data_IF_732510193373
#
_entry.id   IF_732510193373
#
_cell.length_a   1.000
_cell.length_b   1.000
_cell.length_c   1.000
_cell.angle_alpha   90.00
_cell.angle_beta   90.00
_cell.angle_gamma   90.00
#
_symmetry.space_group_name_H-M   'P 1'
#
loop_
_entity.id
_entity.type
_entity.pdbx_description
1 polymer ?
#
# COMPACT_ATOMS: atom_id res chain seq x y z
N UNK A 1 -31.15 -13.37 33.10
CA UNK A 1 -30.55 -12.11 33.82
C UNK A 1 -28.95 -12.57 33.81
N UNK A 2 -28.15 -12.60 32.80
CA UNK A 2 -26.92 -11.43 32.75
C UNK A 2 -26.69 -11.89 31.10
N UNK A 3 -26.63 -10.54 30.48
CA UNK A 3 -26.15 -10.44 28.92
C UNK A 3 -24.66 -9.75 29.11
N UNK A 4 -23.85 -10.49 28.91
CA UNK A 4 -22.38 -9.87 28.67
C UNK A 4 -22.60 -9.19 27.37
N UNK A 5 -22.34 -8.03 27.75
CA UNK A 5 -21.85 -6.89 26.24
C UNK A 5 -20.93 -7.12 25.88
N UNK A 6 -20.79 -7.28 24.26
CA UNK A 6 -19.84 -7.07 23.69
C UNK A 6 -19.47 -5.24 23.78
N UNK A 7 -18.33 -5.03 23.80
CA UNK A 7 -17.45 -3.52 24.11
C UNK A 7 -17.20 -3.62 22.55
N UNK A 8 -17.78 -2.44 22.14
CA UNK A 8 -17.12 -1.43 20.64
C UNK A 8 -16.19 -1.24 20.93
N UNK A 9 -15.16 -1.37 19.83
CA UNK A 9 -13.74 -0.96 20.03
C UNK A 9 -13.22 0.22 19.43
N UNK A 10 -12.30 1.17 19.14
CA UNK A 10 -12.39 2.20 19.11
C UNK A 10 -12.93 2.78 17.79
N UNK A 11 -13.20 3.85 17.19
CA UNK A 11 -14.03 4.35 15.69
C UNK A 11 -12.81 4.62 15.10
N UNK A 12 -13.03 4.11 13.60
CA UNK A 12 -12.04 4.33 12.69
C UNK A 12 -12.14 6.10 12.13
N UNK A 13 -10.63 6.41 12.27
CA UNK A 13 -11.35 7.84 11.93
C UNK A 13 -11.01 8.32 9.98
N UNK A 14 -11.88 8.84 9.26
CA UNK A 14 -12.19 8.93 8.45
C UNK A 14 -11.49 10.27 8.19
N UNK A 15 -10.63 9.77 7.22
CA UNK A 15 -9.62 11.40 6.36
C UNK A 15 -10.81 11.52 5.08
N UNK A 16 -11.41 11.98 5.28
CA UNK A 16 -12.50 12.45 3.72
C UNK A 16 -11.80 14.02 3.27
N UNK A 17 -11.53 13.35 1.58
CA UNK A 17 -10.97 14.77 0.80
C UNK A 17 -12.60 15.37 0.56
N UNK A 18 -12.54 16.68 1.21
CA UNK A 18 -13.48 17.48 0.59
C UNK A 18 -14.05 18.00 -0.88
N UNK A 19 -13.47 16.99 -1.91
CA UNK A 19 -13.54 17.29 -3.40
C UNK A 19 -14.10 16.06 -3.84
N UNK A 20 -14.01 14.88 -3.42
CA UNK A 20 -14.26 13.45 -4.07
C UNK A 20 -15.61 12.80 -3.97
N UNK A 21 -16.47 12.67 -4.16
CA UNK A 21 -17.69 12.43 -4.12
C UNK A 21 -17.11 10.36 -4.08
N UNK A 22 -16.59 10.10 -3.23
CA UNK A 22 -17.10 8.52 -3.45
C UNK A 22 -15.77 7.60 -2.96
N UNK A 23 -14.45 8.68 -2.84
CA UNK A 23 -13.31 8.13 -2.33
C UNK A 23 -13.13 8.39 -0.63
N UNK A 24 -13.49 7.40 0.12
CA UNK A 24 -13.48 6.98 1.40
C UNK A 24 -11.71 6.75 1.77
N UNK A 25 -10.83 7.34 2.18
CA UNK A 25 -9.66 7.17 2.86
C UNK A 25 -10.17 6.33 4.84
N UNK A 26 -10.19 5.49 4.70
CA UNK A 26 -10.65 4.51 6.59
C UNK A 26 -8.80 4.22 6.72
N UNK A 27 -8.96 4.92 8.04
CA UNK A 27 -7.25 4.77 9.02
C UNK A 27 -7.71 4.06 10.23
N UNK A 28 -7.24 2.81 10.12
CA UNK A 28 -7.26 2.40 11.63
C UNK A 28 -6.36 2.55 12.52
N UNK A 29 -6.23 3.45 13.82
CA UNK A 29 -5.21 3.70 14.46
C UNK A 29 -4.83 2.61 15.69
N UNK A 30 -4.16 1.94 16.32
CA UNK A 30 -4.04 1.82 17.53
C UNK A 30 -3.45 2.73 18.23
N UNK A 31 -4.43 3.61 18.76
CA UNK A 31 -4.36 4.55 20.25
C UNK A 31 -5.04 5.03 21.31
N UNK A 32 -4.47 4.28 22.65
CA UNK A 32 -5.16 4.56 23.65
C UNK A 32 -4.68 6.48 23.74
N UNK A 33 -4.93 7.60 23.59
CA UNK A 33 -5.21 8.06 24.89
C UNK A 33 -6.07 9.59 23.30
N UNK A 34 -7.50 10.36 24.24
CA UNK A 34 -7.32 11.91 24.44
C UNK A 34 -7.71 12.68 23.30
N UNK A 35 -9.26 12.49 22.82
CA UNK A 35 -9.49 13.93 21.94
C UNK A 35 -9.41 15.14 22.85
N UNK A 36 -9.34 15.96 22.00
CA UNK A 36 -9.50 17.64 22.17
C UNK A 36 -9.95 18.49 21.07
N UNK A 37 -10.95 19.03 20.84
CA UNK A 37 -11.63 19.97 19.76
C UNK A 37 -11.04 20.10 18.67
N UNK A 38 -11.90 20.06 17.57
CA UNK A 38 -11.52 19.99 16.05
C UNK A 38 -11.42 21.80 15.59
N UNK A 39 -10.76 22.14 14.62
CA UNK A 39 -10.67 22.72 13.67
C UNK A 39 -9.88 22.69 12.52
N UNK A 40 -10.42 23.48 11.65
CA UNK A 40 -10.27 23.43 10.09
C UNK A 40 -8.80 23.36 9.92
N UNK A 41 -7.68 23.62 10.23
CA UNK A 41 -6.32 23.43 10.24
C UNK A 41 -5.56 22.45 10.87
N UNK A 42 -6.41 21.50 10.76
CA UNK A 42 -5.71 19.47 11.07
C UNK A 42 -4.28 19.31 9.64
N UNK A 43 -5.40 19.83 8.83
CA UNK A 43 -4.92 19.03 7.59
C UNK A 43 -3.28 19.83 6.96
N UNK A 44 -3.65 20.98 7.02
CA UNK A 44 -2.27 21.83 7.05
C UNK A 44 -1.16 21.79 8.51
N UNK A 45 -1.71 21.15 9.18
CA UNK A 45 -0.78 20.50 10.47
C UNK A 45 -0.23 19.24 10.53
N UNK A 46 -1.14 18.43 10.01
CA UNK A 46 -0.67 17.22 9.50
C UNK A 46 0.26 17.48 8.28
N UNK A 47 0.59 18.44 7.35
CA UNK A 47 1.17 18.07 6.33
C UNK A 47 2.38 18.38 7.05
N UNK A 48 2.63 19.64 7.68
CA UNK A 48 3.88 20.52 8.02
C UNK A 48 4.57 19.50 9.31
N UNK A 49 4.15 18.57 9.94
CA UNK A 49 4.82 18.30 11.14
C UNK A 49 4.26 16.35 11.06
N UNK A 50 5.13 15.90 10.13
CA UNK A 50 5.03 14.24 10.14
C UNK A 50 5.50 13.56 11.30
N UNK A 51 4.82 13.44 12.47
CA UNK A 51 5.28 12.93 13.80
C UNK A 51 5.20 11.70 13.80
N UNK A 52 6.57 11.44 13.61
CA UNK A 52 6.39 9.50 13.64
C UNK A 52 5.86 9.20 15.06
N UNK A 53 5.26 8.82 15.07
CA UNK A 53 4.04 7.86 16.45
C UNK A 53 4.46 6.58 16.56
N UNK A 54 5.48 6.52 16.82
CA UNK A 54 5.91 4.92 16.82
C UNK A 54 5.94 4.54 18.57
N UNK A 55 5.10 4.08 18.32
CA UNK A 55 4.94 3.38 20.21
C UNK A 55 4.92 1.68 19.57
N UNK A 56 6.30 1.01 19.89
CA UNK A 56 6.73 -0.12 19.74
C UNK A 56 5.76 -1.63 19.32
N UNK A 57 5.94 -1.38 17.77
CA UNK A 57 6.10 -2.67 16.85
C UNK A 57 7.53 -2.54 16.95
N UNK A 58 7.85 -3.93 17.65
CA UNK A 58 8.90 -4.96 17.76
C UNK A 58 9.24 -4.84 16.19
N UNK A 59 10.47 -3.37 15.61
CA UNK A 59 10.34 -3.86 14.11
C UNK A 59 11.03 -5.32 13.41
N UNK A 60 11.05 -6.10 12.91
CA UNK A 60 11.87 -7.06 12.92
C UNK A 60 13.13 -6.60 12.29
N UNK A 61 14.17 -7.48 12.02
CA UNK A 61 15.44 -7.14 11.65
C UNK A 61 15.25 -7.16 10.13
N UNK A 62 14.08 -6.95 9.20
CA UNK A 62 13.90 -6.97 8.33
C UNK A 62 13.14 -5.33 8.17
N UNK A 63 12.65 -4.86 9.00
CA UNK A 63 12.01 -3.65 8.32
C UNK A 63 12.95 -2.75 7.89
N UNK A 64 12.36 -1.88 6.93
CA UNK A 64 12.64 -0.86 5.76
C UNK A 64 12.51 0.17 7.32
N UNK A 65 13.59 1.65 6.92
CA UNK A 65 13.24 2.67 8.00
C UNK A 65 11.47 3.18 7.71
N UNK A 66 11.20 3.87 8.60
CA UNK A 66 10.09 4.34 8.38
C UNK A 66 9.89 5.42 7.23
N UNK A 67 8.55 4.49 6.39
CA UNK A 67 8.43 5.62 5.26
C UNK A 67 6.51 5.90 5.39
N UNK A 68 6.95 7.36 4.80
CA UNK A 68 5.36 8.18 4.96
C UNK A 68 5.67 8.48 3.25
N UNK A 69 4.09 8.15 3.09
CA UNK A 69 3.71 8.71 1.63
C UNK A 69 2.44 9.81 1.71
N UNK A 70 2.65 10.77 0.32
CA UNK A 70 2.04 12.32 0.80
C UNK A 70 1.85 12.21 -0.64
N UNK A 71 0.40 12.58 -1.03
CA UNK A 71 0.63 12.77 -2.70
C UNK A 71 -0.56 14.53 -2.64
N UNK A 72 -1.00 14.98 -3.66
CA UNK A 72 -1.08 16.44 -3.56
C UNK A 72 -1.90 16.35 -5.22
N UNK A 73 -3.22 16.53 -5.25
CA UNK A 73 -3.97 16.97 -6.37
C UNK A 73 -3.66 15.69 -7.38
N UNK A 74 -3.61 14.46 -7.57
CA UNK A 74 -3.43 13.22 -7.89
C UNK A 74 -4.51 13.23 -8.68
N UNK A 75 -4.36 13.69 -10.12
CA UNK A 75 -5.74 13.69 -11.31
C UNK A 75 -5.15 12.63 -12.41
N UNK A 76 -6.06 11.68 -12.93
CA UNK A 76 -6.06 11.06 -14.13
C UNK A 76 -6.93 11.30 -15.17
N UNK A 77 -6.73 11.63 -16.59
CA UNK A 77 -7.36 11.77 -17.27
C UNK A 77 -7.27 10.74 -18.64
N UNK A 78 -7.93 9.95 -19.26
CA UNK A 78 -7.67 9.30 -20.74
C UNK A 78 -7.88 10.75 -21.68
N UNK A 79 -7.45 10.63 -22.55
CA UNK A 79 -7.34 11.35 -24.00
C UNK A 79 -8.63 10.13 -25.02
N UNK A 80 -9.09 10.86 -25.31
CA UNK A 80 -10.64 10.32 -26.38
C UNK A 80 -9.82 10.14 -27.68
N UNK A 81 -9.57 9.09 -28.52
CA UNK A 81 -9.24 9.14 -29.71
C UNK A 81 -9.89 9.22 -30.84
N UNK A 82 -11.33 10.16 -30.46
CA UNK A 82 -11.98 10.45 -31.60
C UNK A 82 -12.77 11.97 -31.07
N UNK A 83 -11.73 13.45 -31.13
CA UNK A 83 -11.64 14.23 -30.81
C UNK A 83 -13.08 14.82 -30.07
N UNK A 84 -13.24 14.08 -28.85
CA UNK A 84 -14.28 14.32 -27.25
C UNK A 84 -13.55 14.60 -26.21
N UNK A 85 -14.11 15.35 -25.26
CA UNK A 85 -13.31 15.86 -24.29
C UNK A 85 -12.89 14.75 -23.79
N UNK A 86 -11.34 14.59 -22.61
CA UNK A 86 -10.96 13.55 -21.98
C UNK A 86 -12.09 13.07 -20.96
N UNK A 87 -12.02 11.85 -20.98
CA UNK A 87 -12.60 11.28 -19.90
C UNK A 87 -11.83 11.32 -18.58
N UNK A 88 -12.07 11.95 -17.20
CA UNK A 88 -12.00 11.91 -16.36
C UNK A 88 -11.69 10.48 -15.30
N UNK A 89 -10.74 9.76 -15.36
CA UNK A 89 -10.85 8.55 -14.26
C UNK A 89 -10.78 8.86 -12.58
N UNK A 90 -9.81 9.73 -12.59
CA UNK A 90 -9.56 10.25 -11.10
C UNK A 90 -9.70 11.38 -10.83
N UNK A 91 -10.79 11.95 -10.30
CA UNK A 91 -10.66 13.35 -9.88
C UNK A 91 -9.22 13.76 -9.00
N UNK A 92 -8.94 14.97 -8.83
CA UNK A 92 -7.81 15.50 -8.03
C UNK A 92 -7.81 15.17 -6.70
N UNK A 93 -6.75 14.16 -6.29
CA UNK A 93 -7.10 14.12 -4.66
C UNK A 93 -5.88 13.91 -3.94
N UNK A 94 -5.89 14.26 -2.92
CA UNK A 94 -4.55 14.19 -1.88
C UNK A 94 -4.72 13.97 -0.40
N UNK A 95 -3.39 13.30 -0.12
CA UNK A 95 -3.74 12.71 1.04
C UNK A 95 -2.12 12.46 1.66
N UNK A 96 -2.31 11.83 2.84
CA UNK A 96 -1.22 11.52 3.43
C UNK A 96 -1.47 10.02 4.06
N UNK A 97 -0.15 9.30 4.24
CA UNK A 97 0.17 7.71 4.80
C UNK A 97 0.77 8.49 5.77
N UNK A 98 0.86 7.79 7.12
CA UNK A 98 2.28 8.19 7.61
C UNK A 98 2.79 6.67 8.29
N UNK A 99 3.80 6.28 8.55
CA UNK A 99 4.83 5.12 8.87
C UNK A 99 3.75 4.54 9.79
N UNK A 100 3.82 3.39 9.70
CA UNK A 100 3.11 2.11 10.40
C UNK A 100 1.62 2.28 10.71
N UNK A 101 0.70 2.98 9.87
CA UNK A 101 -0.33 2.66 9.46
C UNK A 101 -0.69 1.57 8.56
N UNK A 102 -2.15 1.14 8.85
CA UNK A 102 -2.57 0.45 7.62
C UNK A 102 -3.88 1.49 7.54
N UNK A 103 -3.95 1.67 6.01
CA UNK A 103 -5.00 2.56 5.06
C UNK A 103 -5.70 1.78 4.36
N UNK A 104 -6.49 1.92 4.41
CA UNK A 104 -7.89 1.41 3.59
C UNK A 104 -8.26 2.31 2.75
N UNK A 105 -8.59 2.21 1.51
CA UNK A 105 -9.28 2.83 0.32
C UNK A 105 -10.35 2.18 -0.36
N UNK A 106 -11.58 2.97 0.04
CA UNK A 106 -12.92 2.03 -0.28
C UNK A 106 -13.44 3.28 -1.24
N UNK A 107 -14.38 2.67 -1.72
CA UNK A 107 -15.78 3.44 -2.65
C UNK A 107 -16.06 2.45 -3.95
N UNK A 108 -17.08 2.65 -4.60
CA UNK A 108 -17.44 2.13 -5.53
C UNK A 108 -17.01 1.49 -6.87
N UNK A 109 -17.05 0.43 -7.28
CA UNK A 109 -16.52 0.15 -8.76
C UNK A 109 -16.22 1.26 -9.60
N UNK A 110 -15.25 1.43 -10.44
CA UNK A 110 -15.06 2.01 -10.88
C UNK A 110 -14.72 3.74 -10.74
N UNK A 111 -14.79 3.65 -9.50
CA UNK A 111 -14.23 5.17 -8.62
C UNK A 111 -12.99 5.83 -9.09
N UNK A 112 -11.80 4.49 -9.25
CA UNK A 112 -10.30 5.05 -9.65
C UNK A 112 -9.61 4.65 -8.59
N UNK A 113 -9.81 3.57 -7.69
CA UNK A 113 -9.09 3.18 -6.67
C UNK A 113 -8.14 2.61 -7.18
N UNK A 114 -8.00 1.65 -7.96
CA UNK A 114 -6.77 0.46 -8.57
C UNK A 114 -5.92 1.72 -9.31
N UNK A 115 -6.64 2.92 -9.90
CA UNK A 115 -5.93 4.00 -10.81
C UNK A 115 -5.30 4.70 -9.67
N UNK A 116 -5.59 5.18 -8.23
CA UNK A 116 -5.13 5.78 -7.58
C UNK A 116 -3.75 5.40 -7.28
N UNK A 117 -3.44 3.81 -6.39
CA UNK A 117 -2.66 2.83 -6.21
C UNK A 117 -1.61 2.63 -7.25
N UNK A 118 -2.01 2.08 -8.62
CA UNK A 118 -0.93 2.29 -9.50
C UNK A 118 -0.41 3.72 -9.93
N UNK A 119 -1.07 4.60 -9.73
CA UNK A 119 -0.14 5.93 -9.91
C UNK A 119 1.25 6.22 -8.61
N UNK A 120 0.43 5.66 -7.22
CA UNK A 120 1.61 5.97 -6.42
C UNK A 120 2.38 4.81 -5.97
N UNK A 121 2.22 3.58 -6.72
CA UNK A 121 2.90 2.56 -6.53
C UNK A 121 4.19 3.15 -7.71
N UNK A 122 4.22 4.08 -8.70
CA UNK A 122 4.84 4.17 -9.85
C UNK A 122 4.96 3.18 -10.81
N UNK A 123 3.52 2.19 -11.03
CA UNK A 123 3.27 1.72 -12.12
C UNK A 123 2.48 1.73 -13.51
N UNK A 124 2.09 3.32 -13.30
CA UNK A 124 1.24 4.11 -14.16
C UNK A 124 2.36 4.89 -15.28
N UNK A 125 2.48 4.47 -16.33
CA UNK A 125 3.29 5.15 -17.32
C UNK A 125 2.60 5.96 -18.27
N UNK A 126 1.47 6.17 -18.17
CA UNK A 126 0.41 7.46 -18.83
C UNK A 126 1.10 8.46 -17.85
N UNK A 127 1.11 10.05 -18.56
CA UNK A 127 0.83 11.08 -17.81
C UNK A 127 -0.57 11.39 -17.12
N UNK A 128 0.18 11.72 -15.96
CA UNK A 128 -0.75 11.88 -14.58
C UNK A 128 -0.35 13.49 -14.20
N UNK A 129 -1.45 14.05 -12.97
CA UNK A 129 -1.14 15.36 -12.76
C UNK A 129 -0.73 15.10 -11.20
N UNK A 130 -0.71 15.93 -10.47
CA UNK A 130 -0.27 15.76 -8.99
C UNK A 130 0.89 15.59 -8.72
N UNK A 131 1.38 15.94 -7.80
CA UNK A 131 2.32 15.14 -6.87
C UNK A 131 2.77 14.50 -6.04
N UNK A 132 3.38 13.42 -5.50
CA UNK A 132 3.80 12.69 -4.87
C UNK A 132 5.63 12.64 -3.93
N UNK A 133 5.39 12.47 -3.01
CA UNK A 133 6.20 12.58 -2.08
C UNK A 133 6.79 11.76 -1.09
N UNK A 134 7.73 10.84 -0.95
CA UNK A 134 8.08 10.35 0.07
C UNK A 134 9.33 10.86 1.01
N UNK A 135 8.48 10.61 2.53
CA UNK A 135 9.69 10.97 3.32
C UNK A 135 9.68 12.45 3.02
N UNK A 136 8.59 13.60 2.82
CA UNK A 136 8.90 14.60 2.18
C UNK A 136 9.38 14.98 0.99
N UNK A 137 10.13 14.13 0.69
CA UNK A 137 11.01 14.35 -0.85
C UNK A 137 10.51 13.60 -2.01
N UNK A 138 10.44 14.61 -3.36
CA UNK A 138 10.06 14.73 -4.51
C UNK A 138 9.80 12.88 -4.70
N UNK A 139 9.36 11.77 -4.98
CA UNK A 139 9.00 10.52 -5.35
C UNK A 139 10.35 9.96 -6.37
N UNK A 140 11.43 9.62 -6.43
CA UNK A 140 12.64 9.48 -7.02
C UNK A 140 12.69 7.93 -7.79
N UNK A 141 13.38 7.81 -8.63
CA UNK A 141 14.00 6.75 -9.59
C UNK A 141 13.45 5.57 -8.74
N UNK A 142 13.98 5.43 -7.21
CA UNK A 142 15.40 4.47 -6.22
C UNK A 142 13.93 4.25 -5.63
N UNK A 143 12.08 4.86 -5.82
CA UNK A 143 11.18 4.02 -4.83
C UNK A 143 11.10 2.52 -5.21
N UNK A 144 10.62 1.85 -6.09
CA UNK A 144 11.00 0.45 -6.46
C UNK A 144 11.54 -0.09 -5.35
N UNK A 145 13.12 0.33 -5.28
CA UNK A 145 13.53 -0.27 -4.03
C UNK A 145 13.03 -0.50 -2.36
N UNK A 146 12.20 0.70 -2.14
CA UNK A 146 11.58 0.47 -1.04
C UNK A 146 10.27 0.35 -0.80
N UNK A 147 9.41 0.49 -2.13
CA UNK A 147 8.19 -0.14 -1.93
C UNK A 147 7.61 -0.98 -2.75
N UNK A 148 6.63 -2.30 -1.96
CA UNK A 148 5.95 -3.44 -2.80
C UNK A 148 4.45 -3.24 -3.11
N UNK A 149 4.62 -3.24 -4.32
CA UNK A 149 3.00 -3.44 -5.03
C UNK A 149 2.48 -4.76 -5.21
N UNK A 150 1.71 -4.88 -5.16
CA UNK A 150 0.68 -6.58 -5.18
C UNK A 150 -0.33 -6.01 -6.22
N UNK A 151 -0.55 -6.34 -7.57
CA UNK A 151 -1.58 -6.19 -8.22
C UNK A 151 -2.91 -6.92 -8.32
N UNK A 152 -3.97 -6.56 -9.00
CA UNK A 152 -5.12 -7.02 -8.68
C UNK A 152 -5.09 -8.72 -9.00
N UNK A 153 -4.65 -8.56 -9.95
CA UNK A 153 -4.63 -10.17 -10.90
C UNK A 153 -2.90 -11.07 -10.37
N UNK A 154 -2.80 -12.02 -10.28
CA UNK A 154 -1.86 -12.56 -10.15
C UNK A 154 -1.04 -13.00 -11.44
N UNK A 155 0.33 -12.95 -11.46
CA UNK A 155 1.16 -12.98 -12.33
C UNK A 155 2.41 -14.23 -12.21
N UNK A 156 2.37 -15.33 -11.62
CA UNK A 156 2.77 -16.18 -11.04
C UNK A 156 3.16 -17.57 -12.36
N UNK A 157 3.65 -18.07 -12.96
CA UNK A 157 4.70 -19.27 -13.64
C UNK A 157 3.95 -20.23 -13.55
N UNK A 158 2.58 -21.01 -14.03
CA UNK A 158 1.77 -21.92 -13.32
C UNK A 158 2.29 -22.77 -13.19
N UNK A 159 3.72 -23.21 -13.65
CA UNK A 159 4.30 -24.62 -13.75
C UNK A 159 5.76 -24.20 -12.83
N UNK A 160 5.53 -23.43 -11.93
CA UNK A 160 6.36 -23.29 -10.94
C UNK A 160 6.08 -23.76 -9.50
N UNK A 161 6.54 -24.45 -8.59
CA UNK A 161 5.98 -24.58 -7.39
C UNK A 161 6.12 -23.22 -6.83
N UNK A 162 5.68 -23.51 -5.37
CA UNK A 162 5.05 -22.15 -4.53
C UNK A 162 6.93 -21.43 -3.47
N UNK A 163 7.70 -22.66 -3.73
CA UNK A 163 9.13 -22.16 -3.37
C UNK A 163 10.00 -21.89 -4.11
N UNK A 164 9.75 -22.48 -5.63
CA UNK A 164 10.75 -22.10 -6.60
C UNK A 164 10.55 -20.65 -7.04
N UNK A 165 9.20 -20.02 -6.95
CA UNK A 165 8.66 -18.44 -6.98
C UNK A 165 8.72 -18.07 -6.07
N UNK A 166 8.74 -17.98 -4.60
CA UNK A 166 9.40 -17.44 -3.65
C UNK A 166 11.28 -17.55 -3.92
N UNK A 167 11.99 -17.94 -4.65
CA UNK A 167 12.91 -18.22 -4.03
C UNK A 167 13.73 -16.94 -5.49
N UNK A 168 12.90 -17.38 -6.65
CA UNK A 168 13.17 -16.30 -7.68
C UNK A 168 13.21 -14.93 -7.20
N UNK A 169 12.23 -14.75 -6.44
CA UNK A 169 11.66 -13.43 -5.90
C UNK A 169 13.01 -12.85 -5.14
N UNK A 170 13.23 -13.71 -3.99
CA UNK A 170 14.38 -13.55 -3.19
C UNK A 170 15.37 -13.01 -3.66
N UNK A 171 15.89 -14.05 -4.99
CA UNK A 171 17.33 -13.91 -5.99
C UNK A 171 17.33 -12.60 -6.02
N UNK A 172 16.52 -11.57 -6.94
CA UNK A 172 16.13 -10.74 -7.80
C UNK A 172 16.48 -9.63 -6.59
N UNK A 173 15.64 -9.43 -5.65
CA UNK A 173 16.11 -8.41 -4.55
C UNK A 173 16.97 -8.32 -3.93
N UNK A 174 18.04 -9.12 -4.10
CA UNK A 174 19.28 -9.52 -3.02
C UNK A 174 20.55 -8.68 -3.88
N UNK A 175 21.30 -8.14 -3.40
CA UNK A 175 22.35 -7.50 -3.76
C UNK A 175 23.22 -8.54 -4.03
N UNK A 176 23.92 -8.52 -4.79
CA UNK A 176 24.70 -9.60 -5.45
C UNK A 176 26.07 -10.48 -4.50
N UNK A 177 26.22 -9.30 -2.83
CA UNK A 177 27.66 -9.62 -2.52
C UNK A 177 26.73 -10.48 -0.98
N UNK A 178 25.45 -11.47 -1.24
CA UNK A 178 25.65 -11.83 0.31
C UNK A 178 25.13 -13.49 -0.50
N UNK A 179 26.05 -14.35 -0.13
CA UNK A 179 26.51 -15.74 -0.89
C UNK A 179 24.83 -16.46 -0.43
N UNK A 180 25.03 -17.79 -1.35
CA UNK A 180 23.51 -18.64 -1.97
C UNK A 180 22.91 -19.09 -0.52
N UNK A 181 23.60 -19.41 0.38
CA UNK A 181 23.45 -20.25 1.46
C UNK A 181 22.65 -19.44 2.52
N UNK A 182 22.13 -18.31 2.76
CA UNK A 182 21.36 -17.44 3.48
C UNK A 182 20.11 -17.20 2.68
N UNK A 183 20.01 -17.71 1.62
CA UNK A 183 19.14 -17.49 0.65
C UNK A 183 17.96 -18.51 0.93
N UNK A 184 18.21 -19.72 0.89
CA UNK A 184 17.55 -20.92 1.73
C UNK A 184 16.86 -20.67 2.98
N UNK A 185 17.38 -20.82 3.90
CA UNK A 185 17.22 -20.07 5.05
C UNK A 185 15.79 -18.85 5.31
N UNK A 186 16.21 -18.08 4.39
CA UNK A 186 15.35 -16.75 4.01
C UNK A 186 13.94 -16.76 3.44
N UNK A 187 13.83 -17.83 2.31
CA UNK A 187 12.90 -18.76 2.07
C UNK A 187 12.00 -19.67 2.85
N UNK A 188 12.64 -20.44 4.02
CA UNK A 188 11.96 -21.49 4.80
C UNK A 188 11.37 -20.50 5.69
N UNK A 189 11.98 -18.86 6.32
CA UNK A 189 11.03 -18.57 6.98
C UNK A 189 9.89 -17.64 6.45
N UNK A 190 10.40 -17.15 5.38
CA UNK A 190 8.57 -16.90 4.30
C UNK A 190 8.08 -17.65 4.66
N UNK A 191 8.18 -18.59 4.39
CA UNK A 191 7.20 -19.71 3.75
C UNK A 191 6.69 -19.57 5.67
N UNK A 192 7.34 -20.17 6.08
CA UNK A 192 6.65 -20.34 7.58
C UNK A 192 5.85 -19.34 8.14
N UNK A 193 6.49 -18.05 8.20
CA UNK A 193 6.15 -16.84 8.56
C UNK A 193 4.60 -16.75 7.63
N UNK A 194 4.15 -17.21 6.27
CA UNK A 194 3.49 -16.96 5.98
C UNK A 194 2.34 -17.88 5.99
N UNK A 195 2.87 -19.33 6.83
CA UNK A 195 1.61 -20.04 7.01
C UNK A 195 1.30 -20.66 5.55
N UNK A 196 2.92 -21.18 4.77
CA UNK A 196 2.57 -22.15 2.98
C UNK A 196 3.83 -22.76 3.26
N UNK A 197 4.43 -23.04 4.35
CA UNK A 197 5.15 -24.02 4.14
C UNK A 197 5.02 -25.61 3.78
N UNK A 198 3.42 -25.87 3.92
CA UNK A 198 2.98 -26.98 3.99
C UNK A 198 2.49 -27.25 2.18
N UNK A 199 2.76 -26.32 1.84
CA UNK A 199 2.13 -26.28 -0.24
C UNK A 199 3.48 -25.51 -0.97
N UNK A 200 4.65 -25.68 -0.22
CA UNK A 200 5.89 -25.12 -0.91
C UNK A 200 6.51 -26.15 -1.86
N UNK A 201 6.06 -27.37 -1.91
CA UNK A 201 6.23 -27.94 -3.54
C UNK A 201 5.16 -28.13 -3.69
N UNK A 202 4.01 -27.52 -3.92
CA UNK A 202 2.85 -27.84 -4.69
C UNK A 202 2.57 -26.46 -5.92
N UNK A 203 2.73 -27.04 -7.34
CA UNK A 203 2.67 -26.37 -8.15
C UNK A 203 1.46 -25.15 -8.11
N UNK A 204 2.27 -24.05 -8.15
CA UNK A 204 0.92 -22.90 -8.59
C UNK A 204 -0.03 -23.16 -9.59
N UNK A 205 0.07 -23.71 -9.99
CA UNK A 205 -1.03 -23.69 -11.34
C UNK A 205 -1.82 -22.76 -12.36
N UNK A 206 -2.53 -22.95 -13.00
CA UNK A 206 -3.48 -21.80 -13.61
C UNK A 206 -4.50 -22.03 -14.48
N UNK A 207 -4.78 -21.10 -15.65
CA UNK A 207 -5.93 -21.66 -15.87
C UNK A 207 -6.01 -22.85 -17.00
N UNK A 208 -4.73 -23.14 -17.33
CA UNK A 208 -4.38 -24.66 -18.37
C UNK A 208 -3.46 -25.75 -17.44
N UNK A 209 -3.21 -25.32 -16.55
CA UNK A 209 -2.61 -26.05 -15.40
C UNK A 209 -3.38 -26.49 -14.32
N UNK A 210 -3.97 -27.61 -14.09
CA UNK A 210 -4.72 -28.15 -12.59
C UNK A 210 -3.80 -28.55 -11.88
#
# INVERSE_FOLDING_TARGET
PVADGVQDGPAAERVASPRNRGLDFTTRYHSTQSTSSLGANTTEWLFRNPQPATKNIRRSAFALPAASLTFRDVGFSLPVRRGGKASVVLEPCSGHFAAGQLVAIMGPSGCGKTTLLDILAMKKTSKHEGEVYVNGQPRGLLFPRVAAYVSQDDFMPPHWTVQEAVRFNAVLKRQPQRRHQAVDEWIDLLLNAFCISGVADARIGGAEVR
#
